data_IF_048608140171
#
_entry.id   IF_048608140171
#
_cell.length_a   1.000
_cell.length_b   1.000
_cell.length_c   1.000
_cell.angle_alpha   90.00
_cell.angle_beta   90.00
_cell.angle_gamma   90.00
#
_symmetry.space_group_name_H-M   'P 1'
#
loop_
_entity.id
_entity.type
_entity.pdbx_description
1 polymer ?
#
# COMPACT_ATOMS: atom_id res chain seq x y z
N UNK A 1 28.43 -29.07 -36.22
CA UNK A 1 27.51 -27.54 -35.39
C UNK A 1 27.14 -28.04 -33.90
N UNK A 2 26.65 -29.10 -33.39
CA UNK A 2 26.24 -29.61 -32.39
C UNK A 2 27.23 -29.14 -30.93
N UNK A 3 28.61 -29.80 -31.44
CA UNK A 3 29.55 -30.07 -30.54
C UNK A 3 29.72 -28.21 -29.93
N UNK A 4 30.02 -27.01 -31.30
CA UNK A 4 30.38 -25.76 -30.81
C UNK A 4 29.23 -25.56 -29.88
N UNK A 5 28.36 -25.29 -30.21
CA UNK A 5 26.70 -25.49 -29.86
C UNK A 5 26.87 -25.92 -27.73
N UNK A 6 27.45 -26.91 -27.92
CA UNK A 6 27.36 -27.53 -26.23
C UNK A 6 28.31 -27.06 -25.77
N UNK A 7 30.08 -26.60 -26.22
CA UNK A 7 31.00 -26.16 -25.72
C UNK A 7 30.46 -24.55 -25.12
N UNK A 8 30.03 -24.17 -25.97
CA UNK A 8 29.61 -22.69 -25.69
C UNK A 8 28.37 -22.56 -24.46
N UNK A 9 27.32 -23.95 -24.30
CA UNK A 9 26.29 -24.10 -22.84
C UNK A 9 27.23 -24.28 -21.95
N UNK A 10 28.46 -24.75 -22.11
CA UNK A 10 29.41 -25.56 -21.14
C UNK A 10 30.39 -24.17 -20.77
N UNK A 11 30.28 -23.43 -21.05
CA UNK A 11 31.60 -22.26 -20.90
C UNK A 11 30.37 -21.68 -20.34
N UNK A 12 29.34 -21.17 -20.50
CA UNK A 12 28.79 -20.27 -20.30
C UNK A 12 28.31 -20.94 -18.98
N UNK A 13 27.54 -22.35 -18.73
CA UNK A 13 27.40 -22.76 -17.41
C UNK A 13 28.72 -22.64 -16.03
N UNK A 14 29.49 -22.87 -16.57
CA UNK A 14 30.88 -22.90 -15.74
C UNK A 14 31.12 -21.71 -15.57
N UNK A 15 31.19 -20.21 -16.22
CA UNK A 15 30.75 -18.75 -16.33
C UNK A 15 30.14 -18.86 -15.30
N UNK A 16 28.95 -18.63 -15.28
CA UNK A 16 27.83 -18.22 -14.78
C UNK A 16 28.05 -19.17 -13.33
N UNK A 17 28.93 -20.46 -12.96
CA UNK A 17 28.52 -21.06 -11.46
C UNK A 17 29.44 -20.58 -11.05
N UNK A 18 30.96 -20.18 -11.54
CA UNK A 18 31.87 -19.29 -10.80
C UNK A 18 31.50 -17.78 -10.52
N UNK A 19 30.99 -17.57 -11.15
CA UNK A 19 30.39 -16.13 -10.89
C UNK A 19 29.47 -16.01 -9.78
N UNK A 20 28.58 -16.89 -9.55
CA UNK A 20 27.71 -17.09 -8.32
C UNK A 20 28.59 -17.99 -7.46
N UNK A 21 29.43 -18.35 -7.18
CA UNK A 21 30.97 -18.98 -6.48
C UNK A 21 30.97 -17.79 -5.40
N UNK A 22 31.56 -17.09 -6.50
CA UNK A 22 32.54 -15.71 -6.79
C UNK A 22 31.10 -15.00 -5.76
N UNK A 23 30.04 -14.62 -5.88
CA UNK A 23 29.20 -13.41 -5.54
C UNK A 23 28.66 -14.18 -4.16
N UNK A 24 28.55 -15.63 -4.22
CA UNK A 24 28.11 -16.01 -2.62
C UNK A 24 29.47 -16.35 -1.65
N UNK A 25 30.69 -15.87 -2.26
CA UNK A 25 31.18 -15.73 -1.12
C UNK A 25 31.61 -14.01 -0.51
N UNK A 26 31.79 -13.31 -1.70
CA UNK A 26 31.50 -11.07 -0.99
C UNK A 26 30.07 -11.50 -0.29
N UNK A 27 29.16 -12.18 -0.87
CA UNK A 27 27.96 -11.71 -0.30
C UNK A 27 26.59 -12.93 0.22
N UNK A 28 27.02 -13.87 0.99
CA UNK A 28 26.21 -14.70 1.33
C UNK A 28 24.60 -14.56 2.14
N UNK A 29 23.91 -13.27 1.85
CA UNK A 29 22.96 -12.50 2.02
C UNK A 29 21.94 -13.03 0.37
N UNK A 30 22.87 -12.40 -0.33
CA UNK A 30 21.92 -12.65 -1.61
C UNK A 30 21.92 -13.99 -2.38
N UNK A 31 22.61 -14.99 -2.01
CA UNK A 31 22.43 -16.50 -2.00
C UNK A 31 20.90 -16.78 -1.36
N UNK A 32 21.24 -16.65 0.37
CA UNK A 32 19.54 -17.01 0.85
C UNK A 32 18.22 -16.28 0.00
N UNK A 33 18.49 -14.73 0.25
CA UNK A 33 17.53 -14.06 -0.75
C UNK A 33 16.96 -14.63 -2.44
N UNK A 34 18.13 -15.39 -2.61
CA UNK A 34 17.85 -15.96 -3.71
C UNK A 34 17.51 -17.21 -3.99
N UNK A 35 17.64 -18.04 -2.62
CA UNK A 35 17.21 -19.00 -2.60
C UNK A 35 15.51 -19.49 -1.76
N UNK A 36 14.84 -18.49 -0.85
CA UNK A 36 13.85 -18.26 -0.64
C UNK A 36 13.17 -17.49 -1.87
N UNK A 37 13.45 -16.46 -3.01
CA UNK A 37 12.66 -16.30 -4.09
C UNK A 37 12.90 -17.20 -4.85
N UNK A 38 13.75 -18.66 -5.33
CA UNK A 38 13.22 -19.70 -5.85
C UNK A 38 12.41 -20.70 -5.21
N UNK A 39 12.36 -20.83 -4.01
CA UNK A 39 11.72 -21.47 -2.99
C UNK A 39 10.09 -20.54 -3.30
N UNK A 40 9.76 -19.52 -3.61
CA UNK A 40 8.48 -18.32 -3.82
C UNK A 40 8.04 -18.80 -5.32
N UNK A 41 9.03 -19.14 -5.82
CA UNK A 41 9.01 -19.18 -7.58
C UNK A 41 8.61 -20.59 -8.45
N UNK A 42 9.07 -21.60 -7.88
CA UNK A 42 8.79 -22.80 -8.35
C UNK A 42 7.59 -23.15 -7.74
N UNK A 43 6.92 -23.41 -6.84
CA UNK A 43 5.17 -23.62 -6.75
C UNK A 43 4.24 -22.51 -8.07
N UNK A 44 5.10 -21.64 -8.23
CA UNK A 44 4.05 -20.77 -9.07
C UNK A 44 4.44 -20.96 -10.02
N UNK A 45 5.75 -21.80 -10.83
CA UNK A 45 5.83 -22.25 -12.06
C UNK A 45 5.12 -23.38 -12.46
N UNK A 46 5.10 -24.07 -11.62
CA UNK A 46 4.55 -25.27 -11.51
C UNK A 46 3.11 -25.17 -11.74
N UNK A 47 2.66 -24.61 -10.91
CA UNK A 47 1.03 -23.92 -10.88
C UNK A 47 0.44 -23.65 -12.61
N UNK A 48 1.32 -22.76 -12.83
CA UNK A 48 1.31 -21.98 -13.99
C UNK A 48 1.59 -23.17 -15.41
N UNK A 49 2.83 -23.63 -15.28
CA UNK A 49 2.92 -24.77 -16.22
C UNK A 49 1.67 -26.08 -16.13
N UNK A 50 0.81 -26.09 -15.44
CA UNK A 50 0.23 -26.74 -14.91
C UNK A 50 -1.53 -26.14 -15.53
N UNK A 51 -0.97 -25.04 -15.75
CA UNK A 51 -2.73 -23.96 -15.97
C UNK A 51 -3.47 -24.10 -14.42
N UNK A 52 -3.36 -24.44 -13.26
CA UNK A 52 -3.80 -24.74 -12.27
C UNK A 52 -4.70 -23.39 -12.21
N UNK A 53 -5.81 -23.73 -11.83
CA UNK A 53 -6.80 -22.93 -11.20
C UNK A 53 -6.38 -21.95 -9.91
N UNK A 54 -5.58 -22.59 -9.10
CA UNK A 54 -4.66 -22.12 -8.02
C UNK A 54 -4.14 -20.75 -8.27
N UNK A 55 -3.32 -21.04 -9.34
CA UNK A 55 -2.54 -19.92 -10.00
C UNK A 55 -2.96 -18.10 -9.24
N UNK A 56 -4.11 -17.96 -9.49
CA UNK A 56 -4.56 -16.87 -9.01
C UNK A 56 -4.19 -16.17 -7.20
N UNK A 57 -5.20 -17.40 -6.78
CA UNK A 57 -4.90 -17.24 -5.24
C UNK A 57 -3.34 -17.47 -5.08
N UNK A 58 -2.37 -18.32 -5.18
CA UNK A 58 -0.40 -17.88 -5.21
C UNK A 58 -0.40 -16.72 -5.57
N UNK A 59 -0.43 -16.13 -6.91
CA UNK A 59 -0.21 -14.75 -6.69
C UNK A 59 -0.82 -13.78 -6.40
N UNK A 60 -1.93 -14.02 -5.91
CA UNK A 60 -2.51 -12.79 -4.50
C UNK A 60 -2.09 -13.17 -3.07
N UNK A 61 -1.47 -14.33 -3.20
CA UNK A 61 -0.48 -14.68 -1.58
C UNK A 61 0.57 -14.22 -1.41
N UNK A 62 1.65 -13.65 -2.46
CA UNK A 62 2.57 -13.53 -2.51
C UNK A 62 2.51 -12.08 -2.68
N UNK A 63 1.39 -11.61 -3.10
CA UNK A 63 1.79 -9.89 -2.78
C UNK A 63 1.16 -9.70 -1.03
N UNK A 64 0.33 -10.52 -0.86
CA UNK A 64 0.16 -10.49 0.85
C UNK A 64 1.14 -10.90 1.62
N UNK A 65 1.98 -11.93 1.54
CA UNK A 65 3.19 -12.17 2.27
C UNK A 65 4.01 -11.72 1.70
N UNK A 66 4.85 -11.42 0.85
CA UNK A 66 6.27 -11.51 0.44
C UNK A 66 6.25 -10.35 0.71
N UNK A 67 6.08 -8.98 1.47
CA UNK A 67 6.65 -7.90 2.03
C UNK A 67 6.89 -8.65 3.48
N UNK A 68 5.83 -9.56 3.75
CA UNK A 68 6.39 -10.02 5.48
C UNK A 68 7.30 -10.91 5.39
N UNK A 69 7.64 -11.61 4.56
CA UNK A 69 8.81 -12.92 4.48
C UNK A 69 10.05 -11.37 3.93
N UNK A 70 9.96 -10.48 3.50
CA UNK A 70 11.24 -9.84 3.28
C UNK A 70 11.82 -9.28 4.51
N UNK A 71 10.45 -8.15 5.23
CA UNK A 71 10.82 -8.16 6.29
C UNK A 71 11.27 -8.67 7.60
N UNK A 72 10.87 -9.55 8.01
CA UNK A 72 11.49 -11.01 8.66
C UNK A 72 13.11 -11.42 8.16
N UNK A 73 12.96 -11.56 6.79
CA UNK A 73 14.56 -11.99 6.33
C UNK A 73 15.69 -10.13 6.56
N UNK A 74 15.15 -9.19 6.32
CA UNK A 74 15.58 -8.26 6.76
C UNK A 74 16.48 -7.95 8.47
N UNK A 75 15.38 -8.62 9.11
CA UNK A 75 15.74 -8.49 9.96
C UNK A 75 16.59 -9.58 11.24
N UNK A 76 15.74 -10.88 10.78
CA UNK A 76 16.18 -12.27 11.38
C UNK A 76 17.84 -12.45 10.63
N UNK A 77 17.98 -11.84 10.20
CA UNK A 77 19.04 -12.50 8.70
C UNK A 77 20.05 -11.22 8.58
N UNK A 78 19.54 -10.02 8.36
CA UNK A 78 20.48 -9.29 7.43
C UNK A 78 20.61 -8.70 8.50
N UNK A 79 20.01 -8.08 10.15
CA UNK A 79 20.70 -7.36 10.75
C UNK A 79 19.82 -6.05 10.59
N UNK A 80 19.67 -5.03 9.33
CA UNK A 80 19.87 -4.17 9.16
C UNK A 80 18.01 -3.89 7.94
N UNK A 81 17.93 -2.45 7.72
CA UNK A 81 17.05 -2.14 6.58
C UNK A 81 17.91 -2.09 5.42
N UNK A 82 17.19 -2.36 4.41
CA UNK A 82 17.37 -2.18 2.97
C UNK A 82 16.21 -1.70 1.81
N UNK A 83 16.47 -0.59 1.38
CA UNK A 83 15.82 -0.32 0.47
C UNK A 83 15.23 -0.72 -0.74
N UNK A 84 15.96 -1.98 -1.33
CA UNK A 84 15.43 -2.56 -2.22
C UNK A 84 16.69 -4.05 -2.07
N UNK A 85 15.61 -4.94 -1.94
CA UNK A 85 15.99 -6.42 -1.81
C UNK A 85 15.86 -7.65 -2.60
N UNK A 86 16.42 -8.63 -3.45
CA UNK A 86 16.34 -9.29 -4.35
C UNK A 86 14.58 -9.84 -4.03
N UNK A 87 14.46 -10.18 -3.06
CA UNK A 87 12.92 -10.41 -2.01
C UNK A 87 12.14 -9.69 -2.42
N UNK A 88 12.13 -8.20 -2.67
CA UNK A 88 11.23 -6.65 -2.92
C UNK A 88 11.02 -7.39 -4.85
N UNK A 89 11.22 -8.21 -5.31
CA UNK A 89 10.45 -8.27 -6.60
C UNK A 89 9.74 -9.68 -6.90
N UNK A 90 9.84 -10.75 -5.61
CA UNK A 90 8.67 -11.76 -5.12
C UNK A 90 7.27 -11.63 -6.19
N UNK A 91 6.96 -10.22 -5.57
CA UNK A 91 5.17 -10.05 -6.17
C UNK A 91 5.41 -9.68 -7.75
N UNK A 92 6.27 -9.52 -8.09
CA UNK A 92 6.80 -8.82 -9.44
C UNK A 92 6.80 -10.09 -10.48
N UNK A 93 7.57 -11.33 -10.04
CA UNK A 93 8.05 -11.87 -10.42
C UNK A 93 6.79 -13.05 -10.50
N UNK A 94 6.51 -13.29 -9.36
CA UNK A 94 4.90 -14.92 -9.47
C UNK A 94 4.04 -13.79 -10.46
N UNK A 95 3.36 -12.67 -10.18
CA UNK A 95 2.62 -12.36 -11.29
C UNK A 95 3.48 -11.94 -12.74
N UNK A 96 4.50 -12.48 -13.16
CA UNK A 96 4.73 -12.63 -14.28
C UNK A 96 4.84 -14.00 -15.04
N UNK A 97 4.30 -14.92 -13.97
CA UNK A 97 4.28 -16.46 -14.14
C UNK A 97 2.82 -16.45 -15.04
N UNK A 98 1.92 -15.52 -14.49
CA UNK A 98 0.55 -16.00 -15.56
C UNK A 98 0.72 -15.45 -16.61
N UNK A 99 1.91 -14.90 -17.34
CA UNK A 99 2.23 -14.95 -18.86
C UNK A 99 2.30 -16.28 -18.92
N UNK A 100 2.52 -17.11 -18.70
CA UNK A 100 2.96 -18.60 -19.16
C UNK A 100 2.10 -19.16 -20.12
N UNK A 101 0.86 -19.27 -19.24
CA UNK A 101 -0.27 -19.82 -20.00
C UNK A 101 -0.78 -18.78 -21.24
N UNK A 102 -0.65 -17.89 -21.01
CA UNK A 102 -1.15 -16.86 -22.28
C UNK A 102 -0.42 -17.32 -23.41
N UNK A 103 0.95 -17.61 -23.62
CA UNK A 103 2.01 -18.34 -24.24
C UNK A 103 0.87 -19.13 -25.14
N UNK A 104 0.43 -20.14 -24.66
CA UNK A 104 -0.29 -21.19 -24.43
C UNK A 104 -1.83 -21.05 -25.43
N UNK A 105 -2.53 -19.93 -24.80
CA UNK A 105 -4.22 -19.61 -24.79
C UNK A 105 -3.77 -19.30 -26.69
N UNK A 106 -4.44 -20.51 -27.25
CA UNK A 106 -5.32 -20.25 -28.04
C UNK A 106 -6.37 -18.98 -29.20
N UNK A 107 -6.91 -18.92 -27.79
CA UNK A 107 -7.66 -17.67 -28.09
C UNK A 107 -7.35 -15.82 -28.05
N UNK A 108 -7.62 -15.53 -29.22
CA UNK A 108 -7.24 -13.94 -29.61
C UNK A 108 -8.09 -13.17 -29.04
N UNK A 109 -7.65 -11.90 -28.39
CA UNK A 109 -8.07 -10.29 -27.67
C UNK A 109 -8.71 -10.01 -29.12
N UNK A 110 -10.05 -9.58 -28.52
CA UNK A 110 -11.23 -9.19 -29.71
C UNK A 110 -10.72 -7.82 -29.77
N UNK A 111 -11.35 -7.03 -30.68
CA UNK A 111 -10.81 -5.41 -31.44
C UNK A 111 -11.55 -4.73 -30.24
N UNK A 112 -12.23 -5.09 -29.00
CA UNK A 112 -12.64 -4.58 -28.12
C UNK A 112 -11.49 -4.25 -26.96
N UNK A 113 -11.34 -5.64 -26.75
CA UNK A 113 -10.37 -5.71 -25.79
C UNK A 113 -8.94 -4.85 -26.27
N UNK A 114 -8.21 -5.39 -27.16
CA UNK A 114 -7.26 -4.61 -27.53
C UNK A 114 -7.22 -2.94 -27.32
N UNK A 115 -8.75 -2.61 -27.63
CA UNK A 115 -8.89 -1.61 -27.81
C UNK A 115 -8.37 -0.62 -26.10
N UNK A 116 -8.88 -1.63 -25.58
CA UNK A 116 -8.99 -1.43 -24.02
C UNK A 116 -7.29 -1.76 -23.26
N UNK A 117 -6.71 -2.83 -24.35
CA UNK A 117 -5.50 -2.67 -23.60
C UNK A 117 -4.14 -1.48 -24.44
N UNK A 118 -4.46 -1.11 -25.29
CA UNK A 118 -3.89 0.35 -25.47
C UNK A 118 -4.53 1.80 -24.73
N UNK A 119 -5.43 1.41 -24.16
CA UNK A 119 -5.86 2.61 -23.68
C UNK A 119 -5.28 2.56 -22.38
N UNK A 120 -5.02 1.60 -21.85
CA UNK A 120 -4.24 1.26 -20.57
C UNK A 120 -2.91 1.68 -20.58
N UNK A 121 -2.40 0.90 -21.39
CA UNK A 121 -0.85 1.00 -21.56
C UNK A 121 -0.19 2.07 -22.04
N UNK A 122 -0.88 2.99 -22.90
CA UNK A 122 -0.37 4.46 -23.18
C UNK A 122 -0.28 5.50 -22.27
N UNK A 123 -0.61 5.67 -21.12
CA UNK A 123 -0.50 6.51 -19.97
C UNK A 123 0.67 5.97 -19.32
N UNK A 124 0.99 4.57 -19.07
CA UNK A 124 1.63 3.28 -18.35
C UNK A 124 3.16 3.85 -19.10
N UNK A 125 3.08 3.56 -20.23
CA UNK A 125 4.25 3.77 -21.32
C UNK A 125 4.78 5.15 -21.13
N UNK A 126 4.26 6.53 -21.25
CA UNK A 126 4.44 7.36 -20.48
C UNK A 126 4.88 7.75 -19.51
N UNK A 127 4.24 7.49 -18.24
CA UNK A 127 4.69 7.27 -16.63
C UNK A 127 6.08 6.83 -16.58
N UNK A 128 5.60 5.83 -17.20
CA UNK A 128 7.77 5.00 -16.93
C UNK A 128 8.87 5.52 -18.00
N UNK A 129 8.57 6.04 -19.12
CA UNK A 129 9.59 6.89 -19.62
C UNK A 129 9.59 8.11 -18.91
N UNK A 130 8.88 8.69 -18.11
CA UNK A 130 9.27 10.06 -17.44
C UNK A 130 9.87 9.30 -15.84
N UNK A 131 9.47 8.01 -15.81
CA UNK A 131 10.48 7.56 -14.37
C UNK A 131 11.55 7.25 -14.46
N UNK A 132 11.78 6.25 -16.09
CA UNK A 132 13.29 6.10 -16.06
C UNK A 132 13.72 7.03 -16.52
N UNK A 133 13.60 8.20 -16.73
CA UNK A 133 14.74 9.69 -17.30
C UNK A 133 14.91 10.30 -15.93
N UNK A 134 14.09 10.19 -15.17
CA UNK A 134 14.03 11.27 -13.84
C UNK A 134 14.72 10.23 -12.85
N UNK A 135 13.98 9.23 -12.00
CA UNK A 135 14.75 7.89 -10.98
C UNK A 135 15.52 6.84 -11.62
N UNK A 136 16.17 6.40 -12.67
CA UNK A 136 16.28 5.23 -13.12
C UNK A 136 15.75 3.95 -12.62
N UNK A 137 16.52 3.69 -11.67
CA UNK A 137 16.29 2.13 -11.31
C UNK A 137 14.92 2.26 -10.52
N UNK A 138 14.81 3.12 -9.67
CA UNK A 138 13.73 3.59 -9.00
C UNK A 138 12.28 4.18 -9.60
N UNK A 139 12.56 4.05 -10.74
CA UNK A 139 11.82 4.66 -11.96
C UNK A 139 11.31 3.10 -12.14
N UNK A 140 12.16 2.24 -12.97
CA UNK A 140 12.14 1.05 -13.27
C UNK A 140 10.96 0.05 -12.42
N UNK A 141 11.77 -0.03 -10.99
CA UNK A 141 10.75 -0.72 -10.17
C UNK A 141 9.24 -0.27 -10.17
N UNK A 142 9.16 1.44 -10.03
CA UNK A 142 8.15 1.80 -9.71
C UNK A 142 6.94 1.04 -10.97
N UNK A 143 7.84 0.94 -12.55
CA UNK A 143 6.96 0.89 -13.60
C UNK A 143 6.58 -1.02 -13.59
N UNK A 144 7.57 -1.56 -13.11
CA UNK A 144 7.39 -3.01 -12.70
C UNK A 144 6.10 -3.27 -12.17
N UNK A 145 6.31 -2.60 -10.81
CA UNK A 145 4.76 -2.80 -9.81
C UNK A 145 3.14 -2.32 -10.35
N UNK A 146 3.49 -1.20 -11.65
CA UNK A 146 2.09 -0.91 -12.03
C UNK A 146 1.82 -2.11 -13.25
N UNK A 147 2.94 -2.35 -14.22
CA UNK A 147 2.57 -3.26 -14.76
C UNK A 147 2.82 -4.37 -14.78
N UNK A 148 2.91 -5.04 -13.88
CA UNK A 148 2.89 -6.78 -13.59
C UNK A 148 1.53 -6.99 -12.94
N UNK A 149 0.79 -6.09 -12.06
CA UNK A 149 -0.58 -6.69 -12.06
C UNK A 149 -1.81 -6.83 -13.38
N UNK A 150 -1.53 -6.29 -14.46
CA UNK A 150 -2.15 -6.10 -15.71
C UNK A 150 -1.90 -7.01 -16.31
N UNK A 151 -0.81 -8.38 -16.00
CA UNK A 151 -0.64 -9.93 -16.39
C UNK A 151 -2.28 -10.53 -15.47
N UNK A 152 -2.79 -9.93 -14.41
CA UNK A 152 -4.11 -10.74 -14.07
C UNK A 152 -5.23 -10.18 -15.08
N UNK A 153 -5.12 -9.24 -15.19
CA UNK A 153 -6.34 -8.69 -16.41
C UNK A 153 -5.96 -9.54 -17.54
N UNK A 154 -4.82 -9.74 -18.20
CA UNK A 154 -4.66 -10.46 -19.07
C UNK A 154 -5.12 -12.09 -19.36
N UNK A 155 -4.48 -12.46 -17.86
CA UNK A 155 -4.94 -13.84 -17.48
C UNK A 155 -6.06 -14.46 -17.50
N UNK A 156 -7.41 -13.29 -16.91
CA UNK A 156 -8.86 -13.19 -16.82
C UNK A 156 -9.52 -13.48 -17.53
N UNK A 157 -8.82 -12.13 -18.89
CA UNK A 157 -9.56 -12.07 -20.42
C UNK A 157 -9.47 -13.51 -21.06
N UNK A 158 -8.14 -13.45 -21.09
CA UNK A 158 -7.71 -14.99 -22.35
C UNK A 158 -8.38 -16.55 -21.30
N UNK A 159 -8.34 -16.46 -20.13
CA UNK A 159 -8.44 -17.89 -19.79
C UNK A 159 -9.59 -17.84 -19.57
N UNK A 160 -10.55 -18.55 -20.66
CA UNK A 160 -11.92 -19.48 -19.85
C UNK A 160 -11.91 -20.00 -18.06
N UNK A 161 -12.69 -19.58 -17.13
CA UNK A 161 -12.39 -19.64 -15.67
C UNK A 161 -14.41 -19.98 -15.68
N UNK A 162 -14.51 -21.08 -14.39
CA UNK A 162 -16.38 -21.03 -14.82
C UNK A 162 -16.36 -20.47 -13.34
N UNK A 163 -17.61 -20.13 -12.83
CA UNK A 163 -18.32 -19.17 -12.18
C UNK A 163 -17.45 -19.80 -10.53
N UNK A 164 -17.86 -21.33 -10.53
CA UNK A 164 -17.12 -21.60 -9.14
C UNK A 164 -16.18 -21.65 -8.36
N UNK A 165 -14.91 -21.65 -9.74
CA UNK A 165 -13.71 -20.97 -9.37
C UNK A 165 -13.30 -19.26 -9.11
N UNK A 166 -14.09 -19.24 -9.98
CA UNK A 166 -14.22 -17.21 -9.98
C UNK A 166 -14.11 -16.93 -8.28
N UNK A 167 -15.91 -17.65 -7.78
CA UNK A 167 -15.99 -17.81 -6.81
C UNK A 167 -15.20 -18.24 -5.68
N UNK A 168 -14.01 -19.46 -5.71
CA UNK A 168 -12.91 -19.92 -4.96
C UNK A 168 -12.14 -18.71 -4.87
N UNK A 169 -11.45 -18.21 -6.16
CA UNK A 169 -11.00 -16.79 -5.34
C UNK A 169 -11.71 -15.98 -4.87
N UNK A 170 -12.46 -14.92 -5.54
CA UNK A 170 -12.55 -14.37 -4.29
C UNK A 170 -13.51 -14.76 -2.76
N UNK A 171 -13.58 -15.71 -2.57
CA UNK A 171 -13.23 -16.32 -1.35
C UNK A 171 -11.97 -16.25 -0.96
N UNK A 172 -11.02 -16.89 -1.31
CA UNK A 172 -10.00 -16.54 -0.81
C UNK A 172 -9.07 -15.66 -0.85
N UNK A 173 -9.65 -14.44 -1.59
CA UNK A 173 -9.24 -12.81 -0.82
C UNK A 173 -10.26 -12.65 -0.15
N UNK A 174 -11.01 -12.61 0.47
CA UNK A 174 -11.82 -12.37 1.40
C UNK A 174 -11.17 -12.97 2.85
N UNK A 175 -10.70 -14.18 2.11
CA UNK A 175 -10.40 -15.06 3.61
C UNK A 175 -9.18 -14.62 3.84
N UNK A 176 -7.95 -14.32 3.12
CA UNK A 176 -6.88 -13.18 3.25
C UNK A 176 -7.07 -11.99 3.98
N UNK A 177 -8.14 -11.71 3.32
CA UNK A 177 -8.54 -10.37 4.39
C UNK A 177 -8.72 -10.04 5.85
N UNK A 178 -9.34 -11.41 6.13
CA UNK A 178 -10.00 -11.30 7.26
C UNK A 178 -8.48 -12.01 8.05
N UNK A 179 -7.89 -12.35 7.77
CA UNK A 179 -6.05 -13.13 8.17
C UNK A 179 -5.13 -11.95 8.80
N UNK A 180 -5.16 -10.92 7.39
CA UNK A 180 -4.44 -10.04 7.31
C UNK A 180 -5.04 -9.08 8.73
N UNK A 181 -5.96 -9.34 8.81
CA UNK A 181 -7.18 -7.86 10.02
C UNK A 181 -6.60 -8.81 11.17
N UNK A 182 -6.34 -9.95 11.66
CA UNK A 182 -5.89 -10.60 12.80
C UNK A 182 -4.39 -10.21 13.09
N UNK A 183 -3.59 -10.31 12.14
CA UNK A 183 -2.39 -10.22 11.88
C UNK A 183 -2.34 -8.20 12.41
N UNK A 184 -2.74 -7.74 11.80
CA UNK A 184 -3.11 -6.38 11.47
C UNK A 184 -3.55 -5.47 12.98
N UNK A 185 -4.46 -6.76 13.60
CA UNK A 185 -5.16 -6.22 15.37
C UNK A 185 -2.99 -6.82 16.24
N UNK A 186 -3.14 -8.04 16.11
CA UNK A 186 -1.58 -8.42 16.53
C UNK A 186 -0.11 -7.37 16.35
N UNK A 187 -0.39 -6.98 14.94
CA UNK A 187 0.82 -5.86 15.12
C UNK A 187 0.59 -4.84 15.63
N UNK A 188 -0.66 -4.39 15.75
CA UNK A 188 -0.68 -2.92 16.68
C UNK A 188 -0.36 -2.88 17.50
N UNK A 189 -1.29 -4.16 18.60
CA UNK A 189 -1.04 -4.25 20.02
C UNK A 189 0.61 -4.27 20.31
N UNK A 190 1.40 -5.23 19.88
CA UNK A 190 2.30 -5.79 19.92
C UNK A 190 3.71 -4.96 19.32
N UNK A 191 3.69 -4.27 18.38
CA UNK A 191 4.47 -4.11 17.65
C UNK A 191 5.86 -4.92 17.45
N UNK A 192 5.97 -5.79 16.43
CA UNK A 192 6.88 -6.86 16.33
C UNK A 192 8.19 -6.06 15.99
N UNK A 193 9.38 -6.83 16.37
CA UNK A 193 11.14 -6.02 16.40
C UNK A 193 11.29 -5.66 14.39
N UNK A 194 10.54 -7.38 14.02
CA UNK A 194 11.20 -6.35 11.92
C UNK A 194 10.04 -5.18 12.00
N UNK A 195 8.98 -5.28 12.18
CA UNK A 195 7.99 -4.27 11.88
C UNK A 195 8.47 -2.99 12.16
N UNK A 196 9.11 -2.74 13.81
CA UNK A 196 9.22 -1.16 13.85
C UNK A 196 10.76 -1.60 13.03
N UNK A 197 11.98 -2.32 13.21
CA UNK A 197 12.74 -1.96 11.86
C UNK A 197 12.48 -1.29 10.68
N UNK A 198 11.31 -2.17 10.45
CA UNK A 198 10.69 -1.34 9.00
C UNK A 198 10.06 -0.15 8.76
N UNK A 199 9.20 0.48 10.21
CA UNK A 199 8.92 1.58 10.12
C UNK A 199 10.20 2.45 10.35
N UNK A 200 11.21 2.55 11.16
CA UNK A 200 12.21 2.93 11.31
C UNK A 200 13.34 3.59 10.19
N UNK A 201 13.78 1.93 9.61
CA UNK A 201 14.74 2.00 8.41
C UNK A 201 14.17 3.11 7.11
N UNK A 202 12.59 2.42 6.77
CA UNK A 202 11.86 3.34 6.15
C UNK A 202 11.54 4.54 5.87
N UNK A 203 11.96 5.13 7.13
CA UNK A 203 11.09 6.44 7.55
C UNK A 203 10.18 6.91 7.24
N UNK A 204 9.26 5.98 7.92
CA UNK A 204 7.45 5.85 7.45
C UNK A 204 7.13 7.11 8.41
N UNK A 205 6.76 8.75 8.10
CA UNK A 205 6.91 9.68 9.45
C UNK A 205 5.29 9.33 9.43
N UNK A 206 4.47 9.54 8.20
CA UNK A 206 2.90 9.04 7.97
C UNK A 206 2.46 8.15 8.91
N UNK A 207 3.48 6.83 9.01
CA UNK A 207 2.85 6.15 9.92
C UNK A 207 2.39 6.09 11.49
N UNK A 208 3.41 7.29 11.93
CA UNK A 208 2.95 7.71 13.28
C UNK A 208 4.69 6.68 13.96
N UNK A 209 4.44 7.39 15.46
CA UNK A 209 5.55 6.81 15.99
C UNK A 209 6.52 5.37 16.44
N UNK A 210 6.97 4.42 15.97
CA UNK A 210 7.36 2.68 16.14
C UNK A 210 6.84 2.31 17.85
N UNK A 211 5.93 2.71 18.01
CA UNK A 211 5.51 2.44 19.38
C UNK A 211 4.10 1.43 19.46
N UNK A 212 4.03 0.52 20.11
CA UNK A 212 2.15 0.07 20.26
C UNK A 212 1.40 0.68 20.42
N UNK A 213 0.76 0.53 19.74
CA UNK A 213 -0.96 1.40 19.49
C UNK A 213 -0.74 3.19 19.03
N UNK A 214 0.34 3.11 18.82
CA UNK A 214 0.86 5.08 18.48
C UNK A 214 1.44 4.76 17.18
N UNK A 215 1.28 3.89 16.17
CA UNK A 215 1.50 4.04 14.64
C UNK A 215 0.16 3.13 14.05
N UNK A 216 0.42 3.56 12.87
CA UNK A 216 -0.84 3.02 11.72
C UNK A 216 -0.87 1.61 11.39
N UNK A 217 -1.75 0.32 11.69
CA UNK A 217 -1.43 -1.35 10.80
C UNK A 217 -1.28 -1.05 9.07
N UNK A 218 -0.79 -1.91 9.36
CA UNK A 218 -0.32 -1.83 7.56
C UNK A 218 -0.48 -3.48 7.58
N UNK A 219 -0.32 -4.34 8.48
CA UNK A 219 -0.31 -5.67 8.70
C UNK A 219 1.04 -6.18 7.66
N UNK A 220 0.88 -7.62 6.79
CA UNK A 220 1.89 -7.84 6.05
C UNK A 220 2.26 -7.13 4.62
N UNK A 221 1.29 -6.24 4.82
CA UNK A 221 2.17 -5.09 3.14
C UNK A 221 3.16 -3.90 3.88
N UNK A 222 3.56 -3.53 2.64
CA UNK A 222 4.39 -2.45 2.70
C UNK A 222 4.01 -1.53 3.39
N UNK A 223 2.92 -0.59 3.28
CA UNK A 223 2.37 0.11 3.72
C UNK A 223 0.72 0.40 4.12
N UNK A 224 0.38 0.95 4.99
CA UNK A 224 -1.11 1.60 5.52
C UNK A 224 -1.98 1.42 4.77
N UNK A 225 -1.21 2.37 3.58
CA UNK A 225 -2.64 2.98 2.52
C UNK A 225 -2.73 1.85 1.39
N UNK A 226 -1.73 0.97 1.46
CA UNK A 226 -2.01 -0.61 0.60
C UNK A 226 -2.91 -1.18 1.43
N UNK A 227 -2.83 -1.61 2.76
CA UNK A 227 -3.76 -2.13 3.53
C UNK A 227 -4.59 -2.19 3.69
N UNK A 228 -5.30 -0.55 3.44
CA UNK A 228 -6.58 -0.50 3.90
C UNK A 228 -7.19 -0.58 1.94
N UNK A 229 -7.02 0.17 1.30
CA UNK A 229 -7.18 -0.46 -0.17
C UNK A 229 -7.69 -2.08 -0.31
N UNK A 230 -6.79 -2.72 0.37
CA UNK A 230 -6.79 -4.23 0.02
C UNK A 230 -7.95 -4.84 0.91
N UNK A 231 -8.10 -3.90 2.16
CA UNK A 231 -9.56 -4.41 2.83
C UNK A 231 -10.94 -4.07 2.62
N UNK A 232 -10.97 -2.81 1.98
CA UNK A 232 -11.95 -2.24 0.86
C UNK A 232 -13.04 -2.95 -0.11
N UNK A 233 -11.79 -3.70 -1.00
CA UNK A 233 -12.06 -4.09 -1.80
C UNK A 233 -12.47 -5.80 -1.65
N UNK A 234 -11.74 -6.14 -0.42
CA UNK A 234 -12.14 -7.82 0.48
C UNK A 234 -13.52 -7.80 1.14
N UNK A 235 -13.98 -6.61 1.90
CA UNK A 235 -15.21 -6.29 2.57
C UNK A 235 -16.33 -6.00 1.82
N UNK A 236 -16.58 -5.71 0.36
CA UNK A 236 -17.23 -5.69 -0.59
C UNK A 236 -17.44 -6.57 -1.17
N UNK A 237 -17.09 -7.63 -1.23
CA UNK A 237 -17.44 -9.00 -1.80
C UNK A 237 -18.31 -9.87 -0.87
N UNK A 238 -17.85 -9.77 0.51
CA UNK A 238 -17.83 -10.17 1.55
C UNK A 238 -19.50 -9.71 2.06
N UNK A 239 -19.52 -8.66 1.70
CA UNK A 239 -20.80 -8.08 2.20
C UNK A 239 -22.10 -8.36 1.13
N UNK A 240 -21.76 -8.75 -0.07
CA UNK A 240 -22.73 -8.64 -1.26
C UNK A 240 -22.99 -10.35 -1.17
N UNK A 241 -22.40 -11.26 -0.88
CA UNK A 241 -22.05 -12.69 -1.26
C UNK A 241 -21.73 -13.54 -0.08
N UNK A 242 -23.10 -14.08 0.65
CA UNK A 242 -23.15 -15.14 1.23
C UNK A 242 -21.97 -16.11 0.99
N UNK A 243 -21.84 -16.23 -0.46
CA UNK A 243 -20.93 -17.59 -0.92
C UNK A 243 -19.12 -16.92 -0.69
N UNK A 244 -19.17 -15.73 -1.00
CA UNK A 244 -17.94 -15.64 -0.69
C UNK A 244 -17.37 -14.84 0.25
N UNK A 245 -17.79 -14.85 1.10
CA UNK A 245 -17.58 -14.55 3.01
C UNK A 245 -16.75 -15.39 3.45
N UNK A 246 -15.82 -16.37 2.98
CA UNK A 246 -14.61 -17.27 3.46
C UNK A 246 -15.43 -18.05 4.73
N UNK A 247 -14.46 -18.66 4.87
CA UNK A 247 -14.83 -19.23 6.31
C UNK A 247 -15.43 -18.46 7.85
N UNK A 248 -14.70 -17.39 7.57
CA UNK A 248 -15.12 -16.78 9.12
C UNK A 248 -16.72 -15.78 8.98
N UNK A 249 -16.79 -15.71 7.77
CA UNK A 249 -18.44 -15.47 7.81
C UNK A 249 -18.68 -13.92 8.18
N UNK A 250 -19.78 -13.41 9.44
CA UNK A 250 -19.61 -12.35 9.50
C UNK A 250 -18.50 -11.44 10.59
N UNK A 251 -18.15 -12.53 11.03
CA UNK A 251 -17.00 -12.44 12.17
C UNK A 251 -15.94 -11.62 11.47
N UNK A 252 -15.39 -12.20 10.36
CA UNK A 252 -14.65 -11.57 9.44
C UNK A 252 -14.35 -10.10 8.89
N UNK A 253 -15.83 -10.62 8.28
CA UNK A 253 -15.93 -8.87 8.07
C UNK A 253 -16.31 -7.40 8.90
N UNK A 254 -16.75 -7.92 10.22
CA UNK A 254 -16.55 -7.28 11.35
C UNK A 254 -14.88 -6.88 11.72
N UNK A 255 -13.77 -7.89 11.67
CA UNK A 255 -12.86 -7.73 12.05
C UNK A 255 -12.35 -6.91 10.57
N UNK A 256 -12.01 -6.93 9.40
CA UNK A 256 -11.74 -6.30 8.44
C UNK A 256 -12.09 -4.91 8.85
N UNK A 257 -13.59 -4.43 9.30
CA UNK A 257 -13.93 -3.21 9.00
C UNK A 257 -12.95 -2.57 10.64
N UNK A 258 -12.62 -3.14 11.48
CA UNK A 258 -12.02 -2.68 12.81
C UNK A 258 -10.73 -2.42 12.28
N UNK A 259 -10.04 -3.62 11.43
CA UNK A 259 -8.76 -3.69 11.01
C UNK A 259 -8.66 -2.23 9.96
N UNK A 260 -9.74 -1.97 9.29
CA UNK A 260 -9.84 -0.34 8.72
C UNK A 260 -9.67 0.72 9.27
N UNK A 261 -10.51 0.44 10.34
CA UNK A 261 -10.13 1.70 11.52
C UNK A 261 -8.92 2.06 12.16
N UNK A 262 -7.96 1.16 12.33
CA UNK A 262 -6.42 1.33 13.11
C UNK A 262 -5.75 1.46 12.19
N UNK A 263 -6.13 1.51 10.70
CA UNK A 263 -5.51 2.07 9.55
C UNK A 263 -5.14 3.43 9.55
N UNK A 264 -6.43 4.15 10.06
CA UNK A 264 -6.50 5.38 10.09
C UNK A 264 -6.42 6.39 8.50
N UNK A 265 -6.77 5.19 7.26
CA UNK A 265 -6.18 6.16 5.80
C UNK A 265 -8.08 6.89 5.55
N UNK A 266 -8.31 7.72 5.75
CA UNK A 266 -10.06 8.83 5.52
C UNK A 266 -9.85 8.21 4.13
N UNK A 267 -9.44 8.50 3.40
CA UNK A 267 -9.82 7.91 2.19
C UNK A 267 -10.49 6.30 1.41
N UNK A 268 -10.17 5.84 2.47
CA UNK A 268 -10.59 4.51 1.88
C UNK A 268 -12.07 4.43 2.96
N UNK A 269 -12.50 4.54 3.42
CA UNK A 269 -13.50 4.64 3.99
C UNK A 269 -14.64 5.04 3.57
N UNK A 270 -14.13 6.64 2.59
CA UNK A 270 -14.71 7.47 1.41
C UNK A 270 -14.86 6.43 0.50
N UNK A 271 -13.76 5.55 -0.31
CA UNK A 271 -14.18 4.49 -1.26
C UNK A 271 -14.88 3.76 -0.61
N UNK A 272 -14.86 2.76 0.38
CA UNK A 272 -15.49 2.03 1.04
C UNK A 272 -17.45 2.41 0.81
N UNK A 273 -17.77 3.71 0.96
CA UNK A 273 -19.23 4.09 1.29
C UNK A 273 -19.37 4.60 -0.37
N UNK A 274 -18.67 4.86 -1.54
CA UNK A 274 -18.76 4.57 -2.66
C UNK A 274 -19.21 3.97 -3.43
N UNK A 275 -18.42 2.70 -3.39
CA UNK A 275 -18.44 1.29 -3.66
C UNK A 275 -19.56 0.77 -3.08
N UNK A 276 -20.31 0.79 -2.13
CA UNK A 276 -21.51 0.72 -1.43
C UNK A 276 -22.72 1.44 -2.12
N UNK A 277 -22.33 2.91 -2.24
CA UNK A 277 -23.37 2.98 -2.78
C UNK A 277 -23.55 3.02 -4.14
N UNK A 278 -22.30 2.65 -5.16
CA UNK A 278 -22.47 2.47 -6.68
C UNK A 278 -22.90 1.06 -6.96
N UNK A 279 -22.85 0.35 -5.92
CA UNK A 279 -23.49 -1.16 -6.24
C UNK A 279 -25.26 -0.92 -5.52
N UNK A 280 -25.19 -0.29 -4.38
CA UNK A 280 -26.52 -0.07 -4.17
C UNK A 280 -27.44 0.52 -5.60
N UNK A 281 -26.72 1.61 -6.25
CA UNK A 281 -27.49 1.75 -7.25
C UNK A 281 -27.90 1.01 -8.50
N UNK A 282 -26.49 -0.12 -8.72
CA UNK A 282 -26.36 -1.33 -9.77
C UNK A 282 -27.84 -2.24 -9.17
N UNK A 283 -28.06 -2.71 -7.99
CA UNK A 283 -28.59 -3.45 -7.80
C UNK A 283 -30.31 -3.23 -7.91
N UNK A 284 -30.83 -4.07 -8.42
CA UNK A 284 -32.59 -4.21 -8.56
C UNK A 284 -32.98 -4.78 -7.66
N UNK A 285 -34.68 -4.76 -7.16
CA UNK A 285 -35.39 -5.00 -6.65
C UNK A 285 -34.83 -5.81 -4.48
N UNK A 286 -35.22 -6.67 -4.47
CA UNK A 286 -35.16 -7.33 -3.33
C UNK A 286 -33.68 -7.15 -2.61
N UNK A 287 -32.44 -7.32 -3.80
CA UNK A 287 -31.04 -7.12 -3.65
C UNK A 287 -30.93 -6.16 -2.72
N UNK A 288 -31.33 -4.99 -3.61
CA UNK A 288 -31.07 -3.37 -3.13
C UNK A 288 -31.43 -3.41 -1.48
N UNK A 289 -32.94 -3.76 -1.57
CA UNK A 289 -33.49 -3.68 0.06
C UNK A 289 -32.19 -4.08 1.12
N UNK A 290 -32.30 -5.75 0.79
CA UNK A 290 -31.62 -6.52 1.73
C UNK A 290 -29.86 -5.37 1.67
N UNK A 291 -29.25 -5.01 0.72
CA UNK A 291 -28.17 -4.04 1.05
C UNK A 291 -27.78 -2.78 1.77
N UNK A 292 -28.83 -2.54 1.68
CA UNK A 292 -29.24 -0.88 2.56
C UNK A 292 -29.86 -1.56 3.96
N UNK A 293 -30.46 -2.57 4.15
CA UNK A 293 -30.71 -3.43 5.62
C UNK A 293 -29.47 -3.47 6.20
N UNK A 294 -28.20 -4.37 5.41
CA UNK A 294 -27.33 -4.60 5.89
C UNK A 294 -26.04 -3.76 6.14
N UNK A 295 -26.27 -2.61 5.20
CA UNK A 295 -25.69 -1.60 5.57
C UNK A 295 -25.90 -0.78 6.42
N UNK A 296 -27.51 -0.64 7.08
CA UNK A 296 -27.88 0.32 8.10
C UNK A 296 -27.58 -0.28 9.35
N UNK A 297 -27.47 -1.44 9.48
CA UNK A 297 -27.42 -2.38 10.18
C UNK A 297 -25.79 -2.09 10.82
N UNK A 298 -24.75 -2.23 10.03
CA UNK A 298 -23.26 -2.04 9.98
C UNK A 298 -23.11 -0.35 10.66
N UNK A 299 -23.92 0.40 10.30
CA UNK A 299 -23.45 1.48 10.71
C UNK A 299 -24.37 1.86 11.83
N UNK A 300 -25.23 2.10 11.96
CA UNK A 300 -25.70 1.63 13.11
C UNK A 300 -25.36 0.60 14.73
N UNK A 301 -24.58 -0.78 14.20
CA UNK A 301 -23.90 -0.82 15.25
C UNK A 301 -22.32 -0.42 15.56
N UNK A 302 -21.77 0.28 13.96
CA UNK A 302 -20.72 1.01 14.09
C UNK A 302 -21.39 2.48 15.12
N UNK A 303 -22.32 3.28 15.40
CA UNK A 303 -22.16 4.01 15.74
C UNK A 303 -22.37 3.70 17.42
N UNK A 304 -22.83 2.24 17.75
CA UNK A 304 -23.20 2.10 19.04
C UNK A 304 -21.41 1.29 19.58
N UNK A 305 -20.82 0.72 18.48
CA UNK A 305 -19.68 0.10 19.42
C UNK A 305 -18.64 1.25 19.32
N UNK A 306 -18.58 1.99 18.12
CA UNK A 306 -17.15 2.96 18.11
C UNK A 306 -16.60 4.03 19.22
N UNK A 307 -17.37 4.47 19.72
CA UNK A 307 -17.57 4.97 21.16
C UNK A 307 -16.79 3.94 22.40
N UNK A 308 -16.69 2.48 22.37
CA UNK A 308 -16.01 1.81 23.02
C UNK A 308 -14.70 1.22 22.80
N UNK A 309 -14.26 1.64 21.59
CA UNK A 309 -13.16 1.11 20.94
C UNK A 309 -11.98 2.15 21.38
N UNK A 310 -10.79 1.98 21.95
CA UNK A 310 -9.34 2.45 22.09
C UNK A 310 -9.61 3.58 21.08
N UNK A 311 -9.39 4.83 21.07
CA UNK A 311 -9.06 5.92 20.14
C UNK A 311 -10.61 6.63 20.12
N UNK A 312 -11.45 6.40 20.46
CA UNK A 312 -13.14 6.17 20.20
C UNK A 312 -13.73 7.50 20.83
N UNK A 313 -12.96 8.11 21.79
CA UNK A 313 -13.65 8.79 22.75
C UNK A 313 -13.10 10.19 22.25
N UNK A 314 -12.26 10.55 21.15
CA UNK A 314 -12.19 11.91 20.66
C UNK A 314 -12.93 12.38 19.53
N UNK A 315 -13.71 11.38 18.96
CA UNK A 315 -14.84 11.80 17.68
C UNK A 315 -16.14 12.14 18.45
N UNK A 316 -16.78 11.91 19.60
CA UNK A 316 -18.51 11.94 20.02
C UNK A 316 -18.21 14.10 20.93
N UNK A 317 -17.10 13.14 21.79
CA UNK A 317 -16.85 14.81 22.97
C UNK A 317 -16.63 16.17 22.24
N UNK A 318 -15.85 15.84 20.88
CA UNK A 318 -15.61 17.27 20.31
C UNK A 318 -16.65 18.78 20.06
N UNK A 319 -18.01 17.76 19.68
CA UNK A 319 -19.02 18.32 19.20
C UNK A 319 -19.79 19.34 20.23
N UNK A 320 -19.81 18.83 21.85
CA UNK A 320 -20.55 19.09 22.71
C UNK A 320 -19.38 20.23 24.00
N UNK A 321 -17.84 19.83 23.67
CA UNK A 321 -17.09 21.17 24.48
C UNK A 321 -16.75 22.35 23.47
N UNK A 322 -17.30 22.59 22.81
CA UNK A 322 -17.46 24.26 21.71
C UNK A 322 -17.54 25.30 22.87
N UNK A 323 -18.64 24.50 23.94
CA UNK A 323 -19.00 25.84 24.78
C UNK A 323 -18.08 26.22 26.25
N UNK A 324 -17.05 25.43 26.44
CA UNK A 324 -16.33 25.76 27.78
C UNK A 324 -14.71 26.56 27.23
N UNK A 325 -14.48 26.59 25.98
CA UNK A 325 -13.28 27.08 25.51
C UNK A 325 -13.18 28.50 25.53
N UNK A 326 -14.06 29.34 25.49
CA UNK A 326 -14.10 30.41 25.86
C UNK A 326 -14.09 31.66 27.05
N UNK A 327 -14.24 30.50 28.24
CA UNK A 327 -14.33 31.14 29.40
C UNK A 327 -12.92 31.05 30.58
N UNK A 328 -11.38 30.47 29.82
CA UNK A 328 -10.66 30.01 30.45
C UNK A 328 -9.22 31.54 30.66
N UNK A 329 -9.96 32.75 29.78
CA UNK A 329 -8.71 33.34 29.87
C UNK A 329 -9.28 34.58 30.04
N UNK A 330 -8.85 34.63 31.72
CA UNK A 330 -9.39 35.27 32.59
C UNK A 330 -8.00 35.27 33.93
N UNK A 331 -7.17 36.00 33.95
CA UNK A 331 -5.90 35.88 35.00
C UNK A 331 -5.06 35.09 35.50
N UNK A 332 -4.45 34.87 35.14
CA UNK A 332 -2.67 34.50 36.14
C UNK A 332 -1.66 35.86 35.62
N UNK A 333 -1.43 36.50 37.10
CA UNK A 333 -0.20 37.70 37.08
C UNK A 333 0.99 36.49 37.20
N UNK A 334 2.05 36.38 36.34
CA UNK A 334 2.92 36.34 36.70
C UNK A 334 3.78 36.63 38.06
N UNK A 335 4.16 35.71 38.73
CA UNK A 335 5.25 35.86 39.63
C UNK A 335 6.72 35.66 39.48
N UNK A 336 6.90 37.14 40.34
CA UNK A 336 8.31 37.59 39.70
C UNK A 336 9.86 36.79 39.83
N UNK A 337 10.25 35.54 39.12
CA UNK A 337 11.56 35.49 39.80
C UNK A 337 12.61 35.97 38.98
N UNK A 338 13.29 36.84 39.40
CA UNK A 338 14.77 38.01 38.75
C UNK A 338 15.49 36.70 38.38
N UNK A 339 15.64 36.41 37.37
CA UNK A 339 17.68 36.04 36.72
C UNK A 339 17.82 38.22 36.08
N UNK A 340 18.82 38.05 36.32
CA UNK A 340 19.76 38.98 35.42
C UNK A 340 19.60 39.38 34.47
N UNK A 341 18.77 40.46 33.78
CA UNK A 341 18.96 40.92 32.37
C UNK A 341 20.46 41.40 31.45
N UNK A 342 20.77 41.13 30.42
CA UNK A 342 21.59 41.30 30.17
C UNK A 342 20.70 41.91 28.88
N UNK A 343 21.31 43.65 28.59
CA UNK A 343 20.62 44.33 28.17
C UNK A 343 21.04 44.42 26.63
N UNK A 344 22.23 44.15 26.28
CA UNK A 344 22.62 44.04 24.81
C UNK A 344 21.58 43.02 23.83
N UNK A 345 21.19 41.59 24.79
CA UNK A 345 20.56 40.71 23.22
C UNK A 345 19.20 41.71 23.06
N UNK A 346 18.40 42.47 23.65
CA UNK A 346 17.47 42.52 23.79
C UNK A 346 17.37 43.62 22.60
N UNK A 347 18.23 45.00 22.40
CA UNK A 347 18.48 45.76 21.17
C UNK A 347 18.78 44.96 19.59
N UNK A 348 19.54 43.69 19.99
CA UNK A 348 19.94 42.99 18.71
C UNK A 348 18.33 42.89 17.78
N UNK A 349 17.78 41.87 18.91
CA UNK A 349 16.67 41.74 18.43
C UNK A 349 15.49 42.26 17.82
N UNK A 350 15.18 43.55 18.24
CA UNK A 350 14.65 44.25 17.85
C UNK A 350 14.76 45.26 16.63
N UNK A 351 16.04 45.47 15.77
CA UNK A 351 16.80 45.61 15.09
C UNK A 351 16.80 45.03 13.90
N UNK A 352 16.75 43.64 14.42
CA UNK A 352 16.94 42.57 13.19
C UNK A 352 15.41 42.12 12.54
N UNK A 353 14.09 42.56 14.02
CA UNK A 353 12.96 42.37 13.40
C UNK A 353 12.31 43.64 12.17
N UNK A 354 13.16 45.09 12.57
CA UNK A 354 12.77 46.20 11.81
C UNK A 354 13.65 46.01 10.79
N UNK A 355 14.70 45.48 10.62
CA UNK A 355 15.43 44.97 9.11
C UNK A 355 14.68 44.30 8.15
N UNK A 356 14.25 43.12 8.48
CA UNK A 356 13.55 41.56 7.91
C UNK A 356 11.85 42.57 7.35
N UNK A 357 11.53 43.16 8.09
CA UNK A 357 10.02 44.00 7.91
C UNK A 357 10.65 45.41 6.59
N UNK A 358 11.41 46.26 6.43
CA UNK A 358 11.85 46.67 5.68
C UNK A 358 11.96 46.32 4.17
N UNK A 359 12.80 45.17 4.48
CA UNK A 359 13.45 43.84 2.94
C UNK A 359 12.11 43.83 2.38
N UNK A 360 10.88 43.26 2.99
CA UNK A 360 9.76 42.51 2.60
C UNK A 360 9.21 43.74 1.82
N UNK A 361 9.09 44.91 2.38
CA UNK A 361 8.49 46.19 1.72
C UNK A 361 9.13 46.70 0.32
N UNK A 362 10.88 46.80 0.81
CA UNK A 362 11.13 46.63 -0.65
C UNK A 362 10.90 45.97 -1.67
N UNK A 363 10.84 44.47 -1.35
CA UNK A 363 10.67 43.69 -2.66
C UNK A 363 8.96 43.57 -3.09
N UNK A 364 8.21 44.10 -2.24
CA UNK A 364 6.78 43.99 -2.79
C UNK A 364 6.80 45.41 -3.69
N UNK A 365 7.42 46.59 -3.47
CA UNK A 365 7.81 47.80 -4.13
C UNK A 365 8.21 47.38 -6.12
N UNK A 366 9.33 46.34 -5.79
CA UNK A 366 9.61 46.35 -6.66
C UNK A 366 8.91 45.34 -7.90
N UNK A 367 8.03 44.45 -7.26
CA UNK A 367 7.08 43.47 -8.56
C UNK A 367 5.82 44.80 -8.70
N UNK A 368 5.25 45.28 -8.04
CA UNK A 368 4.46 46.26 -8.16
C UNK A 368 4.79 46.95 -9.57
N UNK A 369 6.33 47.39 -9.75
CA UNK A 369 6.67 48.09 -11.34
C UNK A 369 6.55 47.35 -12.11
N UNK A 370 6.89 45.84 -12.05
CA UNK A 370 7.44 45.09 -12.96
C UNK A 370 5.79 44.54 -13.72
N UNK A 371 4.46 44.63 -13.04
CA UNK A 371 3.51 44.41 -13.55
C UNK A 371 2.24 45.34 -13.59
N UNK A 372 2.60 47.02 -13.75
CA UNK A 372 2.22 47.78 -14.47
C UNK A 372 1.78 47.68 -15.79
N UNK A 373 0.88 47.33 -16.43
CA UNK A 373 1.06 47.64 -17.80
C UNK A 373 0.93 49.12 -18.78
N UNK A 374 1.87 49.45 -19.39
CA UNK A 374 1.45 50.58 -20.26
C UNK A 374 0.52 51.05 -20.98
N UNK A 375 -0.32 51.58 -20.08
CA UNK A 375 -1.72 52.10 -21.04
C UNK A 375 -1.27 54.05 -21.37
N UNK A 376 -1.17 53.68 -22.24
CA UNK A 376 -0.55 55.14 -23.49
C UNK A 376 -0.37 54.60 -25.09
N UNK A 377 -1.14 54.90 -26.18
CA UNK A 377 -2.04 55.90 -26.65
C UNK A 377 -1.72 55.82 -28.07
#
# INVERSE_FOLDING_TARGET
MPILRNAAMLTIGLGVSAWIGKTVIFRPEWLLQASILFLILIPGFILAATNASKLIPYVILIWLVGPEIRRLTDWAILGSYSTLTLLSLSPVLATSLLALPLFRSEREPSRKELRLIKAYMLPFAYAGAVGLLLNKLAGFYGLLNYVAPLFLLFYMMLRKSDDGERAAWIRFYVTMGSLLSVYAWFQYLTLPAWDRMWIEGARMVSLGPAEPMQFKAFSTLNANGAFSIFLVSAIMPAIMNRKWRGPFGWAGILLMISALSITLVRASWIVLIIEIVFFILLASGASRLRMISIVGVLVVAGFLVFPHLPGGGGFVGSHIDDGQFERGHVRQRPSAHRAPHDSRSHLASVRERTWRHRQKHATERRLDRLFQPGIRG
#
